data_IF_964580605870
#
_entry.id   IF_964580605870
#
_cell.length_a   1.000
_cell.length_b   1.000
_cell.length_c   1.000
_cell.angle_alpha   90.00
_cell.angle_beta   90.00
_cell.angle_gamma   90.00
#
_symmetry.space_group_name_H-M   'P 1'
#
loop_
_entity.id
_entity.type
_entity.pdbx_description
1 polymer ?
#
# COMPACT_ATOMS: atom_id res chain seq x y z
N UNK A 1 0.67 -22.71 2.80
CA UNK A 1 0.11 -21.97 1.46
C UNK A 1 0.21 -20.76 1.38
N UNK A 2 1.00 -19.91 1.22
CA UNK A 2 0.78 -18.39 1.27
C UNK A 2 1.07 -18.09 -0.03
N UNK A 3 0.16 -17.67 -1.14
CA UNK A 3 0.27 -17.40 -2.08
C UNK A 3 0.84 -15.83 -2.13
N UNK A 4 2.02 -15.43 -2.31
CA UNK A 4 2.69 -14.26 -2.42
C UNK A 4 1.47 -13.40 -3.40
N UNK A 5 0.59 -12.65 -2.77
CA UNK A 5 -0.41 -11.67 -3.39
C UNK A 5 0.71 -10.64 -3.47
N UNK A 6 0.81 -10.20 -4.75
CA UNK A 6 1.72 -8.97 -5.39
C UNK A 6 0.88 -7.33 -4.81
N UNK A 7 -0.26 -7.68 -4.87
CA UNK A 7 -1.13 -6.66 -4.29
C UNK A 7 -2.10 -6.59 -3.24
N UNK A 8 -1.70 -5.87 -2.62
CA UNK A 8 -2.43 -5.96 -0.87
C UNK A 8 -3.82 -4.92 -0.50
N UNK A 9 -5.25 -5.77 -0.69
CA UNK A 9 -6.04 -4.41 -0.13
C UNK A 9 -5.67 -3.25 0.71
N UNK A 10 -6.39 -2.09 1.11
CA UNK A 10 -6.05 -1.65 2.31
C UNK A 10 -6.09 -2.10 3.33
N UNK A 11 -6.90 -3.03 3.87
CA UNK A 11 -7.15 -3.92 5.30
C UNK A 11 -5.72 -4.54 5.17
N UNK A 12 -5.67 -5.11 3.99
CA UNK A 12 -4.34 -6.32 4.03
C UNK A 12 -2.70 -5.60 4.47
N UNK A 13 -3.04 -4.28 3.78
CA UNK A 13 -2.06 -3.06 3.70
C UNK A 13 -1.86 -3.31 5.21
N UNK A 14 -2.91 -2.74 5.99
CA UNK A 14 -2.93 -1.95 7.45
C UNK A 14 -2.29 -3.26 8.26
N UNK A 15 -2.86 -4.64 7.84
CA UNK A 15 -2.35 -5.56 8.79
C UNK A 15 -0.34 -6.05 8.58
N UNK A 16 -0.61 -5.62 7.37
CA UNK A 16 1.13 -6.08 7.21
C UNK A 16 1.72 -4.90 7.48
N UNK A 17 1.74 -3.64 7.28
CA UNK A 17 2.57 -2.79 7.59
C UNK A 17 2.16 -1.82 8.85
N UNK A 18 1.19 -2.38 9.65
CA UNK A 18 0.67 -1.79 11.26
C UNK A 18 0.62 -0.34 10.90
N UNK A 19 -0.05 0.14 9.19
CA UNK A 19 -0.40 1.69 9.59
C UNK A 19 -2.11 1.81 9.62
N UNK A 20 -2.37 2.38 10.38
CA UNK A 20 -4.33 2.76 9.89
C UNK A 20 -4.19 2.53 8.89
N UNK A 21 -5.97 2.44 8.62
CA UNK A 21 -6.70 2.32 7.42
C UNK A 21 -6.44 3.63 7.08
N UNK A 22 -7.01 4.77 8.05
CA UNK A 22 -7.16 6.52 7.75
C UNK A 22 -5.69 6.95 7.03
N UNK A 23 -4.54 6.91 7.35
CA UNK A 23 -3.15 7.06 6.92
C UNK A 23 -2.91 6.41 5.71
N UNK A 24 -2.97 5.01 5.67
CA UNK A 24 -3.57 4.50 4.30
C UNK A 24 -4.36 4.91 3.27
N UNK A 25 -5.25 5.16 3.65
CA UNK A 25 -6.57 6.17 2.92
C UNK A 25 -6.01 7.27 2.13
N UNK A 26 -5.60 8.19 3.17
CA UNK A 26 -4.87 9.92 3.19
C UNK A 26 -3.57 9.50 1.81
N UNK A 27 -3.01 9.04 2.26
CA UNK A 27 -2.27 8.23 1.42
C UNK A 27 -2.03 7.98 -0.57
N UNK A 28 -2.96 7.34 0.18
CA UNK A 28 -3.99 7.17 -1.75
C UNK A 28 -4.33 8.38 -1.82
N UNK A 29 -5.16 8.95 -1.60
CA UNK A 29 -5.81 9.93 -2.12
C UNK A 29 -5.12 11.35 -2.11
N UNK A 30 -3.88 11.58 -1.57
CA UNK A 30 -2.78 12.47 -1.72
C UNK A 30 -2.27 12.20 -3.02
N UNK A 31 -1.73 10.73 -3.22
CA UNK A 31 -0.83 10.75 -4.32
C UNK A 31 -1.98 9.65 -5.42
N UNK A 32 -2.69 9.78 -5.95
CA UNK A 32 -3.53 8.37 -6.39
C UNK A 32 -2.90 7.92 -7.83
N UNK A 33 -1.92 8.80 -8.08
CA UNK A 33 -0.65 8.54 -9.33
C UNK A 33 0.42 7.47 -8.90
N UNK A 34 0.25 7.39 -7.54
CA UNK A 34 1.71 6.95 -7.09
C UNK A 34 1.86 5.14 -7.82
N UNK A 35 2.94 4.97 -7.95
CA UNK A 35 3.33 3.65 -8.44
C UNK A 35 3.02 2.60 -7.30
N UNK A 36 2.83 2.54 -6.28
CA UNK A 36 2.57 1.51 -5.06
C UNK A 36 1.04 1.39 -5.28
N UNK A 37 0.26 2.59 -5.81
CA UNK A 37 -1.38 2.34 -5.84
C UNK A 37 -1.52 1.65 -6.96
N UNK A 38 -2.47 0.99 -7.20
CA UNK A 38 -3.39 0.10 -8.21
C UNK A 38 -4.37 0.47 -8.42
N UNK A 39 -5.41 1.27 -9.19
CA UNK A 39 -7.05 1.41 -8.93
C UNK A 39 -7.74 0.41 -9.72
N UNK A 40 -8.29 -0.60 -9.07
CA UNK A 40 -9.10 -1.82 -10.01
C UNK A 40 -10.39 -1.24 -10.32
N UNK A 41 -11.03 -0.31 -11.43
CA UNK A 41 -12.19 0.79 -11.59
C UNK A 41 -12.30 1.49 -10.16
N UNK A 42 -13.32 0.78 -9.08
CA UNK A 42 -13.70 1.15 -8.02
C UNK A 42 -12.36 0.90 -6.91
N UNK A 43 -11.85 -0.32 -6.60
CA UNK A 43 -11.15 -0.93 -5.80
C UNK A 43 -9.74 -0.07 -5.73
N UNK A 44 -9.39 0.44 -4.66
CA UNK A 44 -7.71 0.40 -4.50
C UNK A 44 -6.68 -0.53 -3.82
N UNK A 45 -5.81 -1.46 -4.63
CA UNK A 45 -4.99 -2.01 -4.10
C UNK A 45 -4.00 -1.26 -4.19
N UNK A 46 -2.76 -2.42 -3.17
CA UNK A 46 -1.48 -1.46 -3.03
C UNK A 46 -0.41 -2.55 -3.40
N UNK A 47 0.61 -2.12 -4.12
CA UNK A 47 1.86 -3.03 -4.65
C UNK A 47 2.53 -3.38 -3.74
N UNK A 48 2.68 -4.06 -3.25
CA UNK A 48 3.45 -4.67 -1.90
C UNK A 48 4.79 -4.28 -1.95
N UNK A 49 5.68 -4.69 -3.02
CA UNK A 49 6.89 -4.50 -3.58
C UNK A 49 7.29 -2.97 -3.56
N UNK A 50 6.96 -2.34 -4.02
CA UNK A 50 6.95 -0.82 -4.34
C UNK A 50 6.78 0.21 -2.65
N UNK A 51 5.65 -0.61 -1.97
CA UNK A 51 5.11 -0.18 -0.92
C UNK A 51 6.53 -0.16 0.09
N UNK A 52 6.91 -1.39 0.01
CA UNK A 52 8.14 -2.12 1.30
C UNK A 52 9.29 -1.05 0.91
N UNK A 53 9.98 -0.73 -0.71
CA UNK A 53 10.64 0.02 -1.04
C UNK A 53 10.38 1.79 -0.30
N UNK A 54 8.98 2.07 -0.50
CA UNK A 54 8.93 3.47 -0.34
C UNK A 54 8.66 3.60 1.56
N UNK A 55 8.78 2.44 2.38
CA UNK A 55 8.48 2.59 3.75
C UNK A 55 9.96 2.24 3.82
N UNK A 56 11.05 1.82 3.29
CA UNK A 56 12.34 1.29 3.83
C UNK A 56 13.28 2.58 3.45
N UNK A 57 12.71 3.62 2.09
CA UNK A 57 13.50 4.87 2.31
C UNK A 57 12.69 5.68 2.80
N UNK A 58 12.00 6.01 3.37
CA UNK A 58 10.95 6.70 4.57
C UNK A 58 11.87 6.35 6.29
N UNK A 59 12.12 5.24 6.04
CA UNK A 59 12.45 4.65 7.36
C UNK A 59 14.01 4.94 8.15
N UNK A 60 14.80 5.11 6.82
CA UNK A 60 16.19 5.21 7.05
C UNK A 60 16.52 6.84 7.62
N UNK A 61 16.07 7.29 9.15
CA UNK A 61 17.15 7.74 9.39
C UNK A 61 17.64 7.07 11.00
#
# INVERSE_FOLDING_TARGET
MASEKYNLTIKEAVQYFNIGEKNLRKLVANNPTADYILMVGNKILIKRKIFELFIDETGSI
#
